data_IF_859019148342
#
_entry.id   IF_859019148342
#
_cell.length_a   1.000
_cell.length_b   1.000
_cell.length_c   1.000
_cell.angle_alpha   90.00
_cell.angle_beta   90.00
_cell.angle_gamma   90.00
#
_symmetry.space_group_name_H-M   'P 1'
#
loop_
_entity.id
_entity.type
_entity.pdbx_description
1 polymer ?
#
# COMPACT_ATOMS: atom_id res chain seq x y z
N UNK A 1 5.01 -11.05 -26.18
CA UNK A 1 3.33 -11.36 -25.84
C UNK A 1 3.43 -10.31 -24.58
N UNK A 2 2.71 -9.27 -24.62
CA UNK A 2 2.73 -8.37 -23.41
C UNK A 2 1.91 -9.08 -21.93
N UNK A 3 2.11 -8.66 -20.92
CA UNK A 3 1.90 -8.98 -19.67
C UNK A 3 0.13 -9.76 -19.77
N UNK A 4 -0.28 -8.06 -20.17
CA UNK A 4 -1.97 -8.04 -19.70
C UNK A 4 -1.84 -9.23 -20.76
N UNK A 5 -1.85 -9.35 -22.23
CA UNK A 5 -1.75 -10.44 -23.35
C UNK A 5 -2.26 -11.90 -22.85
N UNK A 6 -1.20 -12.24 -21.85
CA UNK A 6 -1.06 -13.53 -21.45
C UNK A 6 -2.66 -13.70 -20.15
N UNK A 7 -2.41 -12.90 -19.40
CA UNK A 7 -3.18 -13.08 -18.45
C UNK A 7 -4.54 -12.76 -19.04
N UNK A 8 -4.82 -12.37 -19.90
CA UNK A 8 -6.28 -12.06 -20.75
C UNK A 8 -6.20 -13.62 -21.27
N UNK A 9 -5.15 -13.89 -22.05
CA UNK A 9 -5.60 -15.48 -22.83
C UNK A 9 -5.45 -16.58 -22.03
N UNK A 10 -5.26 -16.13 -20.65
CA UNK A 10 -5.56 -17.22 -19.40
C UNK A 10 -6.92 -17.48 -18.80
N UNK A 11 -7.36 -15.81 -18.88
CA UNK A 11 -8.73 -15.69 -18.34
C UNK A 11 -9.76 -16.28 -19.16
N UNK A 12 -9.33 -15.71 -20.59
CA UNK A 12 -10.10 -16.36 -21.80
C UNK A 12 -10.31 -17.82 -22.13
N UNK A 13 -9.24 -18.10 -21.73
CA UNK A 13 -9.17 -20.17 -21.64
C UNK A 13 -9.97 -20.74 -20.57
N UNK A 14 -10.18 -20.05 -19.08
CA UNK A 14 -10.49 -20.77 -17.71
C UNK A 14 -11.94 -19.98 -17.75
N UNK A 15 -12.18 -19.10 -18.12
CA UNK A 15 -14.06 -18.28 -17.68
C UNK A 15 -14.61 -18.77 -19.39
N UNK A 16 -14.66 -19.63 -19.97
CA UNK A 16 -15.49 -20.07 -21.27
C UNK A 16 -16.94 -19.42 -20.87
N UNK A 17 -17.83 -19.34 -19.70
CA UNK A 17 -19.01 -19.66 -19.51
C UNK A 17 -19.34 -18.01 -18.94
N UNK A 18 -20.54 -17.19 -19.54
CA UNK A 18 -20.79 -16.00 -19.23
C UNK A 18 -20.64 -16.00 -17.53
N UNK A 19 -21.74 -17.17 -17.12
CA UNK A 19 -21.99 -17.46 -15.83
C UNK A 19 -20.89 -17.33 -14.82
N UNK A 20 -19.45 -18.08 -15.29
CA UNK A 20 -18.28 -18.10 -14.91
C UNK A 20 -17.57 -16.45 -14.52
N UNK A 21 -17.69 -16.10 -15.75
CA UNK A 21 -17.40 -14.59 -15.95
C UNK A 21 -18.00 -13.79 -14.79
N UNK A 22 -19.33 -13.69 -14.67
CA UNK A 22 -19.97 -12.61 -13.83
C UNK A 22 -19.52 -13.34 -12.11
N UNK A 23 -19.86 -14.33 -11.87
CA UNK A 23 -19.37 -14.75 -10.91
C UNK A 23 -17.60 -14.52 -10.27
N UNK A 24 -16.82 -14.35 -11.33
CA UNK A 24 -15.66 -14.30 -11.04
C UNK A 24 -15.40 -12.56 -10.53
N UNK A 25 -15.74 -11.87 -11.51
CA UNK A 25 -16.41 -10.40 -11.59
C UNK A 25 -16.78 -9.91 -10.27
N UNK A 26 -17.98 -10.54 -9.29
CA UNK A 26 -18.48 -10.62 -8.33
C UNK A 26 -17.69 -10.93 -7.20
N UNK A 27 -16.42 -11.40 -7.30
CA UNK A 27 -15.38 -12.45 -5.80
C UNK A 27 -14.07 -11.06 -5.95
N UNK A 28 -13.95 -10.95 -7.37
CA UNK A 28 -13.14 -9.83 -7.82
C UNK A 28 -13.60 -8.21 -6.70
N UNK A 29 -14.80 -7.90 -7.39
CA UNK A 29 -15.26 -6.79 -6.82
C UNK A 29 -15.34 -6.53 -5.71
N UNK A 30 -15.98 -7.38 -4.68
CA UNK A 30 -15.76 -8.37 -3.37
C UNK A 30 -14.58 -7.82 -2.41
N UNK A 31 -13.52 -8.66 -2.90
CA UNK A 31 -12.35 -8.67 -2.69
C UNK A 31 -11.12 -7.23 -2.52
N UNK A 32 -11.53 -6.60 -3.68
CA UNK A 32 -11.19 -5.41 -3.87
C UNK A 32 -11.63 -3.98 -3.02
N UNK A 33 -13.29 -4.64 -2.23
CA UNK A 33 -13.69 -3.57 -1.48
C UNK A 33 -12.98 -4.08 -0.28
N UNK A 34 -12.76 -5.68 0.39
CA UNK A 34 -11.93 -5.72 1.16
C UNK A 34 -11.02 -5.19 1.51
N UNK A 35 -10.05 -5.10 0.20
CA UNK A 35 -8.61 -4.70 0.51
C UNK A 35 -8.77 -2.91 0.38
N UNK A 36 -9.56 -2.46 -0.32
CA UNK A 36 -9.31 -0.77 -0.14
C UNK A 36 -9.90 -0.63 1.64
N UNK A 37 -11.28 -1.29 1.91
CA UNK A 37 -11.15 -0.49 3.31
C UNK A 37 -10.19 -1.45 4.37
N UNK A 38 -9.08 -2.71 4.01
CA UNK A 38 -8.09 -2.75 4.97
C UNK A 38 -6.93 -2.05 5.15
N UNK A 39 -6.96 -1.16 3.64
CA UNK A 39 -5.74 -0.30 3.15
C UNK A 39 -6.24 1.05 4.21
N UNK A 40 -7.63 1.60 4.20
CA UNK A 40 -7.53 2.75 4.82
C UNK A 40 -8.09 2.29 6.39
N UNK A 41 -8.09 1.57 7.10
CA UNK A 41 -7.79 0.91 8.50
C UNK A 41 -6.40 0.92 8.61
N UNK A 42 -5.03 0.78 8.07
CA UNK A 42 -3.78 0.87 7.82
C UNK A 42 -3.13 2.38 8.10
N UNK A 43 -3.54 2.74 6.92
CA UNK A 43 -3.22 4.24 6.89
C UNK A 43 -3.74 5.11 7.83
N UNK A 44 -5.26 4.94 9.03
CA UNK A 44 -5.41 5.76 10.13
C UNK A 44 -4.65 5.37 11.35
N UNK A 45 -4.08 3.96 11.32
CA UNK A 45 -2.93 3.27 12.39
C UNK A 45 -1.21 4.05 12.17
N UNK A 46 -1.18 4.11 10.71
CA UNK A 46 0.13 4.39 10.20
C UNK A 46 0.34 5.72 10.65
N UNK A 47 -0.69 6.88 10.38
CA UNK A 47 -1.06 8.17 11.23
C UNK A 47 -1.05 8.42 12.69
N UNK A 48 -1.97 7.36 13.17
CA UNK A 48 -2.33 7.50 14.54
C UNK A 48 -0.69 7.40 15.39
N UNK A 49 0.13 6.35 14.48
CA UNK A 49 1.32 6.02 15.31
C UNK A 49 2.46 7.20 15.01
N UNK A 50 2.59 7.56 14.21
CA UNK A 50 3.37 8.88 13.97
C UNK A 50 3.03 10.36 14.31
N UNK A 51 2.04 10.12 15.31
CA UNK A 51 1.21 11.46 15.37
C UNK A 51 1.52 10.94 16.81
N UNK A 52 1.16 9.48 17.70
CA UNK A 52 1.15 9.81 18.77
C UNK A 52 2.59 9.23 19.55
N UNK A 53 3.78 9.13 18.42
CA UNK A 53 5.45 8.91 19.10
C UNK A 53 5.75 10.49 19.67
N UNK A 54 5.75 11.26 18.78
CA UNK A 54 6.22 12.33 19.50
C UNK A 54 5.47 13.44 20.40
N UNK A 55 4.24 12.97 20.37
CA UNK A 55 3.42 13.13 21.65
C UNK A 55 4.23 12.09 23.08
N UNK A 56 3.84 11.19 22.95
CA UNK A 56 4.23 10.54 24.00
C UNK A 56 5.82 10.55 24.52
N UNK A 57 6.85 10.80 23.64
CA UNK A 57 7.93 11.04 23.86
C UNK A 57 8.37 12.52 24.35
N UNK A 58 7.30 13.69 24.24
CA UNK A 58 7.95 14.82 24.84
C UNK A 58 7.06 15.09 26.08
N UNK A 59 6.19 14.49 26.18
CA UNK A 59 5.24 14.41 27.41
C UNK A 59 5.79 13.45 28.71
N UNK A 60 5.86 14.31 29.96
CA UNK A 60 6.43 13.92 31.39
C UNK A 60 4.86 13.35 31.73
N UNK A 61 4.50 12.32 30.60
CA UNK A 61 2.99 11.74 31.57
C UNK A 61 4.23 10.81 32.00
N UNK A 62 3.68 10.49 33.39
CA UNK A 62 4.70 9.56 34.15
C UNK A 62 3.54 7.87 34.35
N UNK A 63 2.44 8.12 33.40
CA UNK A 63 1.57 7.54 33.77
C UNK A 63 0.18 7.63 32.56
N UNK A 64 -0.09 6.60 31.89
CA UNK A 64 -1.29 6.44 30.67
C UNK A 64 -1.86 5.43 31.05
N UNK A 65 -3.08 6.15 31.82
CA UNK A 65 -4.23 5.15 32.19
C UNK A 65 -5.16 4.73 31.14
N UNK A 66 -5.08 3.82 30.90
CA UNK A 66 -6.47 3.31 29.69
C UNK A 66 -7.35 2.23 30.65
N UNK A 67 -8.42 2.69 30.94
CA UNK A 67 -9.09 1.82 32.03
C UNK A 67 -9.01 1.25 33.03
N UNK A 68 -8.94 0.13 33.77
CA UNK A 68 -8.29 -0.34 34.62
C UNK A 68 -6.76 -0.45 34.80
N UNK A 69 -6.00 -0.27 33.47
CA UNK A 69 -4.51 -0.73 33.42
C UNK A 69 -4.29 0.52 33.13
N UNK A 70 -2.89 1.21 34.49
CA UNK A 70 -2.11 1.68 33.99
C UNK A 70 -0.11 1.56 33.54
N UNK A 71 -0.43 2.21 32.32
CA UNK A 71 0.97 1.44 31.83
C UNK A 71 2.15 2.92 32.44
N UNK A 72 2.70 2.55 33.75
CA UNK A 72 3.62 3.29 33.89
C UNK A 72 4.85 3.24 33.78
N UNK A 73 5.11 2.70 32.29
CA UNK A 73 6.18 2.98 31.72
C UNK A 73 6.08 3.71 30.07
N UNK A 74 5.66 5.17 29.90
CA UNK A 74 5.98 5.55 28.52
C UNK A 74 7.40 5.09 27.55
N UNK A 75 7.63 4.54 28.12
CA UNK A 75 9.27 3.78 27.32
C UNK A 75 8.77 2.77 26.92
N UNK A 76 8.13 2.06 27.54
CA UNK A 76 7.58 0.39 26.71
C UNK A 76 6.35 1.14 25.21
N UNK A 77 5.89 2.04 25.57
CA UNK A 77 4.47 2.36 24.86
C UNK A 77 5.54 2.91 23.20
N UNK A 78 7.03 4.17 23.72
CA UNK A 78 7.89 4.15 22.64
C UNK A 78 8.72 3.31 22.34
N UNK A 79 9.05 2.38 22.71
CA UNK A 79 9.72 1.06 22.46
C UNK A 79 8.80 -0.09 21.21
N UNK A 80 7.54 0.20 21.01
CA UNK A 80 6.63 -0.47 20.84
C UNK A 80 6.52 0.08 19.78
N UNK A 81 5.86 1.17 19.55
CA UNK A 81 5.77 2.08 18.45
C UNK A 81 5.82 1.87 16.96
N UNK A 82 7.71 2.41 16.81
CA UNK A 82 8.31 1.80 16.15
C UNK A 82 7.91 0.62 15.17
N UNK A 83 7.98 -0.89 16.22
CA UNK A 83 7.55 -1.91 15.25
C UNK A 83 5.76 -1.71 15.03
N UNK A 84 5.32 -1.59 15.58
CA UNK A 84 3.63 -1.56 15.52
C UNK A 84 3.63 -0.48 13.54
N UNK A 85 4.68 0.57 13.93
CA UNK A 85 4.39 1.35 12.59
C UNK A 85 5.42 1.10 11.08
N UNK A 86 6.30 -0.27 11.60
CA UNK A 86 6.98 -0.91 10.53
C UNK A 86 6.16 -1.65 9.92
N UNK A 87 5.17 -2.81 10.51
CA UNK A 87 4.92 -3.44 10.27
C UNK A 87 3.90 -3.37 9.64
N UNK A 88 2.64 -2.39 9.89
CA UNK A 88 1.92 -1.54 9.57
C UNK A 88 2.10 -1.41 8.02
N UNK A 89 2.79 -0.60 7.96
CA UNK A 89 3.65 0.19 6.71
C UNK A 89 3.89 -0.78 5.61
N UNK A 90 4.80 -1.86 5.65
CA UNK A 90 4.76 -3.04 5.96
C UNK A 90 3.39 -4.37 4.89
N UNK A 91 2.69 -4.22 5.89
CA UNK A 91 1.43 -4.84 5.28
C UNK A 91 0.60 -3.69 4.60
N UNK A 92 0.33 -2.48 4.48
CA UNK A 92 -0.56 -1.36 4.02
C UNK A 92 0.00 -1.66 2.66
N UNK A 93 1.40 -2.12 2.27
CA UNK A 93 2.50 -2.25 0.81
C UNK A 93 1.64 -3.09 0.28
N UNK A 94 1.59 -4.83 0.63
CA UNK A 94 0.98 -5.71 0.40
C UNK A 94 -0.14 -5.76 0.02
N UNK A 95 -0.89 -5.36 0.81
CA UNK A 95 -2.49 -5.03 0.66
C UNK A 95 -2.24 -4.22 -1.30
N UNK A 96 -1.55 -2.82 -0.71
CA UNK A 96 -1.67 -2.47 -1.60
C UNK A 96 -1.34 -2.71 -3.24
N UNK A 97 -0.31 -3.67 -3.37
CA UNK A 97 0.27 -4.70 -4.61
C UNK A 97 -0.89 -4.88 -4.81
N UNK A 98 -1.45 -6.47 -3.81
CA UNK A 98 -2.45 -6.83 -4.14
C UNK A 98 -3.82 -6.08 -4.90
N UNK A 99 -3.91 -5.53 -4.38
CA UNK A 99 -5.06 -4.26 -5.11
C UNK A 99 -4.99 -3.88 -6.50
N UNK A 100 -3.74 -3.31 -6.77
CA UNK A 100 -3.43 -2.78 -8.10
C UNK A 100 -3.68 -3.72 -9.34
N UNK A 101 -3.01 -4.95 -8.62
CA UNK A 101 -3.00 -6.44 -9.47
C UNK A 101 -5.14 -6.29 -10.15
N UNK A 102 -5.37 -6.56 -8.58
CA UNK A 102 -6.48 -6.98 -8.90
C UNK A 102 -7.31 -5.94 -9.77
N UNK A 103 -7.14 -4.43 -9.51
CA UNK A 103 -7.25 -3.81 -10.80
C UNK A 103 -7.20 -3.69 -11.71
N UNK A 104 -6.22 -4.49 -12.26
CA UNK A 104 -5.34 -4.77 -13.79
C UNK A 104 -6.70 -5.92 -14.18
N UNK A 105 -6.45 -6.64 -13.61
CA UNK A 105 -7.29 -7.90 -13.85
C UNK A 105 -8.95 -7.27 -13.92
N UNK A 106 -9.40 -6.98 -12.97
CA UNK A 106 -10.69 -6.22 -13.25
C UNK A 106 -11.12 -5.45 -14.63
N UNK A 107 -10.14 -5.02 -15.04
CA UNK A 107 -10.51 -4.23 -16.32
C UNK A 107 -10.22 -4.90 -17.40
N UNK A 108 -9.43 -6.39 -17.42
CA UNK A 108 -9.70 -7.11 -18.41
C UNK A 108 -10.63 -8.02 -18.77
N UNK A 109 -10.95 -8.74 -17.56
CA UNK A 109 -11.79 -9.04 -17.23
C UNK A 109 -13.36 -8.62 -17.61
N UNK A 110 -13.76 -7.11 -17.38
CA UNK A 110 -14.84 -6.43 -17.93
C UNK A 110 -14.79 -6.24 -19.23
N UNK A 111 -13.49 -5.76 -19.60
CA UNK A 111 -13.28 -5.30 -21.12
C UNK A 111 -13.67 -6.65 -22.04
N UNK A 112 -13.41 -7.98 -21.66
CA UNK A 112 -13.40 -9.11 -21.87
C UNK A 112 -14.99 -9.64 -22.43
N UNK A 113 -16.09 -8.86 -21.30
CA UNK A 113 -16.91 -9.85 -20.79
C UNK A 113 -17.89 -8.65 -21.70
N UNK A 114 -17.73 -7.11 -21.80
CA UNK A 114 -18.41 -6.43 -22.35
C UNK A 114 -18.10 -6.18 -23.75
N UNK A 115 -16.99 -6.90 -24.36
CA UNK A 115 -16.59 -6.65 -25.57
C UNK A 115 -16.35 -4.98 -25.74
N UNK A 116 -15.50 -4.65 -24.49
CA UNK A 116 -15.07 -3.30 -24.55
C UNK A 116 -13.26 -3.37 -24.50
N UNK A 117 -12.94 -2.01 -25.19
CA UNK A 117 -11.60 -1.43 -25.19
C UNK A 117 -10.86 -1.46 -23.69
N UNK A 118 -10.01 -2.32 -23.62
CA UNK A 118 -9.81 -1.86 -22.14
C UNK A 118 -9.32 -0.64 -21.30
N UNK A 119 -8.91 0.02 -22.34
CA UNK A 119 -8.43 1.83 -21.93
C UNK A 119 -9.79 2.14 -22.45
N UNK A 120 -11.35 1.89 -22.79
CA UNK A 120 -12.38 2.60 -22.88
C UNK A 120 -12.94 3.22 -21.74
N UNK A 121 -13.30 4.07 -22.24
CA UNK A 121 -14.23 4.97 -20.43
C UNK A 121 -15.15 4.57 -20.24
N UNK A 122 -15.86 3.96 -21.07
CA UNK A 122 -17.02 2.84 -20.33
C UNK A 122 -16.36 1.82 -19.61
N UNK A 123 -15.46 1.07 -19.70
CA UNK A 123 -14.44 0.30 -19.16
C UNK A 123 -13.84 0.85 -18.02
N UNK A 124 -13.48 1.75 -17.52
CA UNK A 124 -12.70 2.42 -16.88
C UNK A 124 -13.47 3.07 -15.96
N UNK A 125 -14.84 3.49 -16.31
CA UNK A 125 -15.96 4.17 -15.64
C UNK A 125 -16.33 2.48 -14.42
N UNK A 126 -16.55 1.20 -14.59
CA UNK A 126 -16.80 0.15 -14.11
C UNK A 126 -15.57 0.01 -12.91
N UNK A 127 -14.50 0.57 -12.79
CA UNK A 127 -13.21 0.61 -12.09
C UNK A 127 -13.89 0.62 -10.70
N UNK A 128 -13.61 -0.06 -9.50
CA UNK A 128 -13.84 1.14 -7.88
C UNK A 128 -13.44 2.27 -7.81
N UNK A 129 -13.89 3.30 -7.38
CA UNK A 129 -13.48 4.47 -6.76
C UNK A 129 -12.02 4.48 -6.51
N UNK A 130 -11.30 4.89 -6.91
CA UNK A 130 -10.10 5.33 -6.18
C UNK A 130 -9.59 7.21 -6.90
N UNK A 131 -8.90 7.48 -5.50
CA UNK A 131 -8.28 8.79 -5.18
C UNK A 131 -7.37 9.26 -6.70
N UNK A 132 -6.49 8.18 -6.86
CA UNK A 132 -5.11 7.75 -7.53
C UNK A 132 -6.12 8.05 -8.95
N UNK A 133 -6.48 7.24 -9.02
CA UNK A 133 -7.30 7.17 -10.67
C UNK A 133 -8.29 8.41 -10.57
N UNK A 134 -8.98 8.83 -9.99
CA UNK A 134 -9.75 10.02 -10.50
C UNK A 134 -8.76 11.40 -10.85
N UNK A 135 -7.55 11.47 -10.11
CA UNK A 135 -6.67 12.37 -10.41
C UNK A 135 -5.39 12.20 -11.56
N UNK A 136 -5.54 10.90 -11.70
CA UNK A 136 -4.65 10.40 -13.09
C UNK A 136 -5.49 10.33 -14.18
N UNK A 137 -7.06 10.14 -13.97
CA UNK A 137 -8.02 11.22 -14.89
C UNK A 137 -8.16 12.03 -15.39
N UNK A 138 -7.74 13.23 -14.26
CA UNK A 138 -8.33 14.72 -14.74
C UNK A 138 -7.15 14.93 -15.40
N UNK A 139 -5.67 14.55 -15.13
CA UNK A 139 -4.41 14.79 -15.54
C UNK A 139 -4.34 14.71 -17.09
N UNK A 140 -5.25 13.64 -17.38
CA UNK A 140 -5.08 12.57 -18.84
C UNK A 140 -6.71 13.52 -19.65
N UNK A 141 -7.43 13.83 -19.06
CA UNK A 141 -8.74 14.43 -19.39
C UNK A 141 -8.05 16.20 -20.45
N UNK A 142 -7.26 16.92 -18.81
CA UNK A 142 -6.96 18.20 -19.66
C UNK A 142 -5.86 18.00 -20.43
N UNK A 143 -6.25 17.94 -21.86
CA UNK A 143 -5.48 18.50 -23.24
C UNK A 143 -4.74 20.17 -22.82
N UNK A 144 -3.85 20.20 -22.69
CA UNK A 144 -2.59 21.63 -22.41
C UNK A 144 -3.28 23.07 -22.74
N UNK A 145 -3.62 22.61 -21.64
CA UNK A 145 -3.39 24.33 -20.53
C UNK A 145 -2.42 24.08 -19.36
N UNK A 146 -1.99 25.29 -19.48
CA UNK A 146 -1.01 25.70 -18.66
C UNK A 146 -1.60 25.40 -16.92
N UNK A 147 -2.66 25.30 -16.38
CA UNK A 147 -3.19 24.99 -15.51
C UNK A 147 -2.69 23.39 -14.97
N UNK A 148 -2.95 22.76 -16.31
CA UNK A 148 -2.52 21.06 -16.34
C UNK A 148 -1.10 20.87 -16.34
N UNK A 149 -0.50 21.88 -17.19
CA UNK A 149 0.84 21.33 -16.58
C UNK A 149 1.67 21.70 -14.98
N UNK A 150 1.28 22.93 -14.47
CA UNK A 150 1.38 23.23 -13.11
C UNK A 150 0.95 22.15 -12.50
N UNK A 151 -0.52 21.57 -12.59
CA UNK A 151 -0.86 20.50 -11.70
C UNK A 151 0.29 19.60 -11.84
N UNK A 152 0.44 18.84 -12.95
CA UNK A 152 1.47 17.75 -13.22
C UNK A 152 2.50 18.01 -12.74
N UNK A 153 3.38 19.25 -12.58
CA UNK A 153 4.14 19.73 -11.89
C UNK A 153 4.38 19.58 -10.17
N UNK A 154 2.97 20.03 -10.01
CA UNK A 154 3.09 20.13 -8.41
C UNK A 154 2.47 18.14 -8.01
N UNK A 155 2.52 17.70 -8.66
CA UNK A 155 1.94 16.35 -8.74
C UNK A 155 3.27 15.11 -8.11
N UNK A 156 4.00 15.72 -9.16
CA UNK A 156 5.49 14.81 -9.04
C UNK A 156 6.43 14.92 -7.91
N UNK A 157 6.46 16.12 -6.99
CA UNK A 157 7.23 15.93 -5.45
C UNK A 157 5.87 15.56 -4.70
N UNK A 158 4.82 15.85 -4.57
CA UNK A 158 3.50 15.24 -3.85
C UNK A 158 3.89 13.95 -3.99
N UNK A 159 4.04 13.07 -5.41
CA UNK A 159 3.94 11.60 -5.21
C UNK A 159 5.49 11.42 -4.80
N UNK A 160 6.24 11.84 -4.96
CA UNK A 160 7.71 11.32 -4.05
C UNK A 160 7.73 11.82 -2.51
N UNK A 161 6.75 13.09 -2.05
CA UNK A 161 6.70 12.83 -0.72
C UNK A 161 5.70 11.80 -0.16
N UNK A 162 4.67 11.17 -0.72
CA UNK A 162 3.86 10.46 -0.37
C UNK A 162 4.62 9.20 -0.34
N UNK A 163 5.59 9.04 -1.67
CA UNK A 163 6.13 7.30 -1.15
C UNK A 163 6.92 7.35 -0.50
N UNK A 164 8.19 8.37 0.03
CA UNK A 164 9.15 8.27 0.80
C UNK A 164 9.06 8.88 2.28
N UNK A 165 7.82 9.85 2.77
CA UNK A 165 7.52 10.45 4.11
C UNK A 165 7.25 8.99 4.72
N UNK A 166 6.73 8.06 4.71
CA UNK A 166 6.55 6.99 5.53
C UNK A 166 7.65 6.56 5.97
N UNK A 167 9.08 6.31 5.15
CA UNK A 167 10.54 5.67 5.50
C UNK A 167 11.11 6.95 6.41
N UNK A 168 11.16 8.15 5.85
CA UNK A 168 11.22 8.95 6.84
C UNK A 168 10.69 9.16 8.03
N UNK A 169 9.62 8.66 8.33
CA UNK A 169 8.87 9.04 9.59
C UNK A 169 9.29 7.66 10.37
N UNK A 170 9.76 6.06 9.69
CA UNK A 170 10.08 5.53 10.14
C UNK A 170 11.84 5.42 10.73
N UNK A 171 12.82 6.28 9.98
CA UNK A 171 13.62 6.53 10.01
C UNK A 171 13.69 6.98 11.49
N UNK A 172 13.34 8.49 11.85
CA UNK A 172 12.78 9.33 12.83
C UNK A 172 12.36 8.63 13.99
N UNK A 173 11.05 7.36 13.93
CA UNK A 173 10.60 6.46 14.93
C UNK A 173 11.95 5.58 15.62
N UNK A 174 12.69 5.27 14.54
CA UNK A 174 13.91 3.93 14.97
C UNK A 174 15.00 4.73 15.79
N UNK A 175 15.58 5.90 15.14
CA UNK A 175 16.36 6.66 15.62
C UNK A 175 16.39 6.83 16.96
N UNK A 176 15.10 8.06 17.35
CA UNK A 176 14.55 8.73 18.53
C UNK A 176 14.88 7.51 19.76
N UNK A 177 14.03 6.50 19.31
CA UNK A 177 13.87 4.89 20.20
C UNK A 177 15.35 4.68 20.32
N UNK A 178 15.48 4.57 19.55
CA UNK A 178 17.86 4.19 20.01
C UNK A 178 17.93 5.39 21.33
N UNK A 179 18.14 6.33 20.75
CA UNK A 179 18.24 7.47 22.00
C UNK A 179 17.75 7.32 23.02
N UNK A 180 16.59 6.70 23.01
CA UNK A 180 15.34 7.36 24.29
C UNK A 180 16.10 6.37 25.18
N UNK A 181 16.35 4.67 24.67
CA UNK A 181 16.20 3.83 25.66
C UNK A 181 17.86 3.52 25.41
N UNK A 182 18.93 4.02 24.82
CA UNK A 182 19.76 3.70 24.89
C UNK A 182 20.48 2.02 25.39
N UNK A 183 20.42 1.56 24.42
CA UNK A 183 20.31 -0.29 24.46
C UNK A 183 21.43 -0.73 24.99
N UNK A 184 21.47 -1.70 26.15
CA UNK A 184 22.27 -2.13 27.02
C UNK A 184 22.16 -3.45 27.17
N UNK A 185 20.66 -4.25 27.50
CA UNK A 185 20.07 -4.95 26.92
C UNK A 185 20.12 -6.06 25.45
N UNK A 186 20.42 -7.00 25.79
CA UNK A 186 20.00 -7.50 24.90
C UNK A 186 17.87 -7.65 24.27
N UNK A 187 17.38 -7.35 25.24
CA UNK A 187 15.94 -7.33 24.90
C UNK A 187 15.87 -5.82 24.09
N UNK A 188 16.51 -4.71 24.68
CA UNK A 188 16.70 -3.20 23.93
C UNK A 188 17.09 -3.42 22.56
N UNK A 189 18.07 -4.18 22.55
CA UNK A 189 19.05 -4.63 21.05
C UNK A 189 17.31 -4.89 20.21
N UNK A 190 16.71 -5.93 20.62
CA UNK A 190 15.80 -6.69 19.86
C UNK A 190 14.69 -5.68 19.16
N UNK A 191 14.47 -4.66 20.00
CA UNK A 191 13.41 -3.35 20.01
C UNK A 191 13.82 -2.65 19.05
N UNK A 192 14.90 -2.34 18.67
CA UNK A 192 15.90 -1.64 17.32
C UNK A 192 15.77 -2.50 16.23
N UNK A 193 16.43 -3.62 16.57
CA UNK A 193 16.37 -4.70 15.55
C UNK A 193 15.03 -4.76 14.53
N UNK A 194 14.01 -5.34 15.46
CA UNK A 194 12.88 -5.76 14.58
C UNK A 194 12.43 -4.87 13.43
N UNK A 195 12.46 -3.63 14.10
CA UNK A 195 11.26 -2.75 13.10
C UNK A 195 12.46 -2.46 11.89
N UNK A 196 13.80 -2.22 12.13
CA UNK A 196 14.59 -2.22 11.17
C UNK A 196 14.70 -3.58 9.90
N UNK A 197 14.65 -4.29 10.62
CA UNK A 197 14.82 -5.68 9.83
C UNK A 197 13.15 -5.69 9.10
N UNK A 198 11.98 -5.72 9.92
CA UNK A 198 10.82 -4.90 8.71
C UNK A 198 11.01 -4.03 7.90
N UNK A 199 11.79 -2.49 8.35
CA UNK A 199 12.02 -2.22 7.36
C UNK A 199 12.75 -2.27 5.69
N UNK A 200 14.09 -2.91 5.75
CA UNK A 200 14.58 -3.85 5.42
C UNK A 200 13.92 -5.12 4.07
N UNK A 201 12.90 -5.73 4.88
CA UNK A 201 11.88 -6.66 3.88
C UNK A 201 11.01 -5.65 3.25
N UNK A 202 10.93 -4.80 3.77
CA UNK A 202 9.75 -3.99 3.25
C UNK A 202 10.20 -3.20 1.89
N UNK A 203 11.33 -2.69 2.21
CA UNK A 203 11.95 -1.99 0.55
C UNK A 203 12.46 -3.52 0.04
N UNK A 204 13.49 -4.47 0.37
CA UNK A 204 13.42 -5.88 -0.55
C UNK A 204 12.13 -6.31 -0.96
N UNK A 205 10.93 -6.27 -0.38
CA UNK A 205 9.54 -6.64 -1.21
C UNK A 205 9.09 -5.84 -1.86
N UNK A 206 9.68 -4.54 -1.91
CA UNK A 206 8.97 -3.12 -2.84
C UNK A 206 10.18 -3.28 -4.21
N UNK A 207 11.11 -3.68 -4.16
CA UNK A 207 12.00 -4.17 -5.47
C UNK A 207 11.93 -4.85 -5.90
N UNK A 208 11.82 -6.31 -5.19
CA UNK A 208 11.66 -7.77 -5.44
C UNK A 208 10.17 -8.16 -6.30
N UNK A 209 9.35 -7.11 -5.82
CA UNK A 209 7.84 -7.18 -6.58
C UNK A 209 7.74 -6.82 -7.64
N UNK A 210 8.77 -5.29 -7.97
CA UNK A 210 9.17 -5.20 -9.64
C UNK A 210 9.73 -6.35 -10.31
N UNK A 211 10.58 -7.41 -9.91
CA UNK A 211 11.59 -8.69 -10.62
C UNK A 211 10.78 -9.51 -9.69
N UNK A 212 9.48 -9.87 -9.52
CA UNK A 212 8.61 -11.16 -9.67
C UNK A 212 7.53 -10.70 -10.79
N UNK A 213 7.40 -9.49 -11.00
CA UNK A 213 6.32 -8.82 -12.36
C UNK A 213 7.06 -9.27 -13.71
N UNK A 214 8.44 -9.28 -13.59
CA UNK A 214 9.56 -9.95 -14.59
C UNK A 214 9.23 -11.13 -14.48
N UNK A 215 9.64 -12.09 -13.99
CA UNK A 215 9.46 -13.51 -14.35
C UNK A 215 8.33 -13.83 -14.41
N UNK A 216 7.45 -13.48 -13.71
CA UNK A 216 6.02 -14.31 -14.25
C UNK A 216 5.34 -14.33 -15.88
N UNK A 217 6.05 -12.74 -16.31
CA UNK A 217 6.47 -12.38 -18.09
C UNK A 217 7.00 -14.15 -17.97
N UNK A 218 8.36 -14.76 -18.12
CA UNK A 218 8.92 -15.49 -18.52
C UNK A 218 8.30 -16.74 -18.20
N UNK A 219 7.62 -16.84 -17.10
CA UNK A 219 7.07 -18.50 -16.69
C UNK A 219 5.86 -18.80 -17.51
N UNK A 220 5.13 -17.66 -17.94
CA UNK A 220 4.35 -17.84 -19.02
C UNK A 220 4.78 -17.61 -19.95
N UNK A 221 5.94 -17.25 -20.92
CA UNK A 221 6.75 -17.76 -21.90
C UNK A 221 7.60 -19.37 -22.16
N UNK A 222 7.18 -20.19 -21.01
CA UNK A 222 7.58 -21.60 -21.09
C UNK A 222 6.74 -22.66 -21.65
N UNK A 223 5.23 -22.14 -22.08
CA UNK A 223 4.36 -22.69 -21.69
C UNK A 223 3.65 -22.37 -23.45
#
# INVERSE_FOLDING_TARGET
MDRDQKVFSFIKEELKSENSKEKYLDILSQRMEDNRKAIGRLFLVLILSAAAFPLIAQTKIAEISIGPFKIIDGDIALAIIPTIFTYTYYKYLLIWFDFVDQKRTFRLVTSAYFGLKSDSFLNERLNPFSVIDSITRHNKQEKMDIIGCLSNLLWIPTAFVLIFLPFGIEYYLIKETYEIINPISFIDWLIVIIPTLIALFTVLSWTCNKKLDFKLSDYAASF
#
